data_IF_748624389010
#
_entry.id   IF_748624389010
#
_cell.length_a   1.000
_cell.length_b   1.000
_cell.length_c   1.000
_cell.angle_alpha   90.00
_cell.angle_beta   90.00
_cell.angle_gamma   90.00
#
_symmetry.space_group_name_H-M   'P 1'
#
loop_
_entity.id
_entity.type
_entity.pdbx_description
1 polymer ?
#
# COMPACT_ATOMS: atom_id res chain seq x y z
N UNK A 1 -4.43 17.70 -31.75
CA UNK A 1 -3.82 16.65 -31.40
C UNK A 1 -3.78 15.16 -31.20
N UNK A 2 -3.50 14.10 -31.72
CA UNK A 2 -4.05 12.90 -31.50
C UNK A 2 -3.86 12.04 -30.18
N UNK A 3 -5.15 11.30 -29.62
CA UNK A 3 -5.41 11.12 -28.84
C UNK A 3 -5.92 9.45 -28.52
N UNK A 4 -5.41 8.86 -27.81
CA UNK A 4 -5.15 7.41 -27.31
C UNK A 4 -5.65 6.89 -26.10
N UNK A 5 -6.90 6.40 -26.48
CA UNK A 5 -7.65 6.10 -25.08
C UNK A 5 -7.24 4.29 -24.90
N UNK A 6 -7.02 3.48 -23.96
CA UNK A 6 -7.24 2.31 -23.58
C UNK A 6 -8.28 1.81 -22.63
N UNK A 7 -9.19 0.91 -23.12
CA UNK A 7 -10.15 0.47 -22.00
C UNK A 7 -10.54 -1.10 -21.83
N UNK A 8 -10.95 -1.68 -20.97
CA UNK A 8 -11.16 -2.83 -20.71
C UNK A 8 -12.51 -2.96 -19.90
N UNK A 9 -13.25 -3.95 -20.27
CA UNK A 9 -14.34 -4.71 -20.03
C UNK A 9 -14.35 -5.93 -19.22
N UNK A 10 -14.92 -5.68 -17.61
CA UNK A 10 -14.78 -7.05 -17.02
C UNK A 10 -16.20 -7.07 -16.34
N UNK A 11 -16.94 -8.40 -16.56
CA UNK A 11 -18.41 -8.77 -16.11
C UNK A 11 -18.06 -9.12 -14.58
N UNK A 12 -18.40 -8.39 -13.09
CA UNK A 12 -18.20 -9.15 -11.93
C UNK A 12 -19.55 -9.51 -11.05
N UNK A 13 -19.81 -9.62 -10.10
CA UNK A 13 -20.82 -9.93 -9.03
C UNK A 13 -21.46 -8.41 -8.80
N UNK A 14 -22.61 -8.64 -8.06
CA UNK A 14 -23.17 -6.81 -7.91
C UNK A 14 -22.25 -6.38 -7.09
N UNK A 15 -21.94 -4.97 -6.49
CA UNK A 15 -21.19 -4.28 -5.78
C UNK A 15 -20.21 -3.66 -6.94
N UNK A 16 -19.25 -2.81 -6.19
CA UNK A 16 -18.34 -2.17 -7.10
C UNK A 16 -17.20 -2.91 -6.38
N UNK A 17 -17.07 -3.31 -5.38
CA UNK A 17 -15.78 -3.60 -4.50
C UNK A 17 -15.29 -5.09 -5.08
N UNK A 18 -16.49 -5.77 -6.27
CA UNK A 18 -16.12 -7.17 -6.73
C UNK A 18 -15.37 -6.72 -8.21
N UNK A 19 -15.44 -5.79 -8.55
CA UNK A 19 -14.93 -5.32 -9.56
C UNK A 19 -13.50 -4.18 -9.61
N UNK A 20 -13.54 -3.77 -8.29
CA UNK A 20 -12.18 -2.94 -7.63
C UNK A 20 -10.87 -3.31 -8.41
N UNK A 21 -10.71 -4.85 -7.90
CA UNK A 21 -8.89 -5.31 -8.41
C UNK A 21 -8.89 -5.41 -9.71
N UNK A 22 -10.03 -5.97 -10.49
CA UNK A 22 -9.87 -5.46 -11.93
C UNK A 22 -9.45 -4.11 -12.34
N UNK A 23 -9.99 -3.49 -11.90
CA UNK A 23 -9.44 -1.79 -11.99
C UNK A 23 -8.46 -1.10 -11.86
N UNK A 24 -8.17 -1.85 -10.61
CA UNK A 24 -6.41 -1.36 -9.76
C UNK A 24 -5.43 -2.33 -10.91
N UNK A 25 -5.57 -3.23 -11.19
CA UNK A 25 -4.64 -4.07 -12.33
C UNK A 25 -4.89 -3.63 -13.80
N UNK A 26 -5.33 -3.08 -14.39
CA UNK A 26 -5.62 -2.52 -15.72
C UNK A 26 -4.64 -1.17 -15.70
N UNK A 27 -4.88 -0.26 -14.41
CA UNK A 27 -4.41 0.86 -14.25
C UNK A 27 -2.77 1.28 -13.74
N UNK A 28 -2.72 -0.51 -12.95
CA UNK A 28 -1.04 -0.83 -12.80
C UNK A 28 -0.63 -2.43 -13.42
N UNK A 29 -0.10 -2.34 -14.39
CA UNK A 29 0.69 -3.85 -15.18
C UNK A 29 1.62 -4.13 -14.75
N UNK A 30 1.94 -5.83 -14.28
CA UNK A 30 2.75 -5.97 -13.70
C UNK A 30 4.23 -5.47 -15.08
N UNK A 31 5.40 -5.22 -13.72
CA UNK A 31 6.54 -5.30 -14.67
C UNK A 31 7.16 -6.85 -14.71
N UNK A 32 7.59 -6.85 -16.20
CA UNK A 32 8.18 -8.05 -16.48
C UNK A 32 9.59 -8.39 -16.90
N UNK A 33 10.09 -8.77 -15.64
CA UNK A 33 12.02 -8.63 -16.06
C UNK A 33 12.66 -10.72 -16.23
N UNK A 34 12.90 -10.36 -17.18
CA UNK A 34 13.95 -11.85 -17.40
C UNK A 34 15.12 -11.94 -16.83
N UNK A 35 15.25 -13.04 -15.88
CA UNK A 35 16.63 -13.32 -14.93
C UNK A 35 16.79 -14.96 -15.19
N UNK A 36 18.02 -14.68 -15.37
CA UNK A 36 18.96 -16.35 -15.66
C UNK A 36 18.75 -16.44 -13.75
N UNK A 37 17.81 -18.13 -14.27
CA UNK A 37 17.74 -18.18 -12.47
C UNK A 37 19.18 -19.01 -11.59
N UNK A 38 19.41 -18.37 -11.13
CA UNK A 38 21.25 -18.64 -10.25
C UNK A 38 20.50 -18.79 -8.82
N UNK A 39 19.39 -18.94 -8.58
CA UNK A 39 18.87 -19.70 -7.37
C UNK A 39 18.73 -18.41 -6.36
N UNK A 40 17.57 -18.42 -5.95
CA UNK A 40 16.90 -17.19 -4.69
C UNK A 40 16.18 -17.99 -3.32
N UNK A 41 16.50 -17.28 -2.17
CA UNK A 41 15.67 -17.71 -1.17
C UNK A 41 14.75 -17.16 -0.81
N UNK A 42 13.31 -16.48 -1.93
CA UNK A 42 12.68 -16.33 -2.11
C UNK A 42 11.34 -17.03 -2.64
N UNK A 43 10.60 -17.40 -2.22
CA UNK A 43 9.10 -18.54 -2.76
C UNK A 43 8.97 -17.69 -3.95
N UNK A 44 8.47 -18.32 -4.83
CA UNK A 44 7.89 -18.07 -6.42
C UNK A 44 6.31 -17.17 -5.82
N UNK A 45 6.12 -16.90 -4.53
CA UNK A 45 4.64 -15.71 -4.39
C UNK A 45 5.41 -15.16 -3.25
N UNK A 46 5.96 -13.92 -3.49
CA UNK A 46 6.28 -13.08 -2.33
C UNK A 46 6.23 -11.84 -2.23
N UNK A 47 5.16 -11.44 -0.83
CA UNK A 47 5.18 -9.86 -0.56
C UNK A 47 5.81 -9.47 0.44
N UNK A 48 6.02 -8.39 -0.23
CA UNK A 48 7.12 -7.51 0.99
C UNK A 48 6.57 -6.89 1.94
N UNK A 49 5.22 -6.83 1.21
CA UNK A 49 4.42 -5.63 2.48
C UNK A 49 2.70 -6.55 2.08
N UNK A 50 2.62 -6.63 3.50
CA UNK A 50 0.76 -6.66 3.35
C UNK A 50 -0.35 -5.80 4.37
N UNK A 51 -1.00 -5.70 3.96
CA UNK A 51 -2.25 -5.13 5.14
C UNK A 51 -3.67 -6.16 5.42
N UNK A 52 -3.80 -6.18 6.42
CA UNK A 52 -4.33 -7.55 7.02
C UNK A 52 -5.95 -7.06 6.34
N UNK A 53 -6.13 -5.96 5.40
CA UNK A 53 -7.67 -6.02 5.11
C UNK A 53 -7.67 -5.36 3.35
N UNK A 54 -8.29 -6.11 3.13
CA UNK A 54 -8.13 -6.27 1.29
C UNK A 54 -9.04 -4.82 0.44
N UNK A 55 -9.90 -4.26 1.52
CA UNK A 55 -10.46 -2.75 1.41
C UNK A 55 -9.49 -1.75 1.93
N UNK A 56 -8.43 -1.90 2.22
CA UNK A 56 -7.14 -0.86 2.52
C UNK A 56 -6.25 -0.62 1.82
N UNK A 57 -6.50 0.51 0.36
CA UNK A 57 -5.60 0.24 -0.72
C UNK A 57 -3.90 0.73 0.05
N UNK A 58 -2.96 0.35 -0.71
CA UNK A 58 -1.64 1.34 -0.43
C UNK A 58 -1.48 2.54 -1.62
N UNK A 59 -1.87 3.57 -1.37
CA UNK A 59 -1.84 4.39 -2.41
C UNK A 59 -0.20 4.77 -3.01
N UNK A 60 0.18 4.37 -2.34
CA UNK A 60 1.56 5.20 -2.34
C UNK A 60 2.40 4.39 -1.39
N UNK A 61 3.88 4.01 -2.00
CA UNK A 61 5.22 3.90 -1.16
C UNK A 61 6.42 4.29 -2.64
N UNK A 62 7.34 5.57 -1.24
CA UNK A 62 7.91 6.08 -1.47
C UNK A 62 9.28 6.84 -0.20
N UNK A 63 10.45 7.27 -0.74
CA UNK A 63 11.59 7.71 0.15
C UNK A 63 10.71 8.69 0.50
N UNK A 64 10.99 9.42 1.37
CA UNK A 64 10.67 10.75 2.50
C UNK A 64 11.35 11.49 1.83
N UNK A 65 10.86 12.83 1.54
CA UNK A 65 11.23 14.06 0.97
C UNK A 65 12.68 14.62 1.76
N UNK A 66 12.16 14.31 2.96
CA UNK A 66 13.61 15.01 3.79
C UNK A 66 14.66 14.04 4.51
N UNK A 67 14.54 12.66 3.83
CA UNK A 67 15.52 11.87 4.82
C UNK A 67 15.76 10.31 4.28
N UNK A 68 15.85 9.85 4.50
CA UNK A 68 16.43 8.03 4.20
C UNK A 68 14.93 7.16 4.38
N UNK A 69 14.20 7.91 5.29
CA UNK A 69 12.63 7.11 5.29
C UNK A 69 12.25 6.82 4.89
N UNK A 70 10.75 5.70 5.24
CA UNK A 70 10.05 5.17 3.99
C UNK A 70 8.37 5.83 4.70
N UNK A 71 7.84 6.36 3.26
CA UNK A 71 6.78 6.90 3.59
C UNK A 71 5.70 5.60 2.80
N UNK A 72 4.56 5.65 3.59
CA UNK A 72 3.38 4.76 3.01
C UNK A 72 2.14 5.54 3.09
N UNK A 73 1.54 5.60 1.96
CA UNK A 73 -0.15 6.10 2.32
C UNK A 73 -1.38 5.05 2.00
N UNK A 74 -1.94 4.81 2.59
CA UNK A 74 -3.08 4.08 2.95
C UNK A 74 -4.49 4.90 2.65
N UNK A 75 -5.20 4.07 2.11
CA UNK A 75 -7.12 4.71 1.39
C UNK A 75 -7.91 3.54 2.48
N UNK A 76 -8.54 4.20 2.84
CA UNK A 76 -10.18 3.50 3.50
C UNK A 76 -10.66 3.10 2.17
N UNK A 77 -11.48 2.52 1.79
CA UNK A 77 -12.19 2.46 0.45
C UNK A 77 -13.89 1.80 0.83
N UNK A 78 -13.78 1.25 1.68
CA UNK A 78 -15.58 0.70 2.36
C UNK A 78 -16.01 1.90 2.64
N UNK A 79 -15.38 3.04 3.20
CA UNK A 79 -16.27 4.39 4.46
C UNK A 79 -16.84 3.38 5.60
N UNK A 80 -15.41 2.83 6.00
CA UNK A 80 -15.72 2.27 7.71
C UNK A 80 -14.53 2.81 8.75
N UNK A 81 -14.99 3.41 9.53
CA UNK A 81 -13.51 3.11 10.65
C UNK A 81 -12.95 1.81 10.90
N UNK A 82 -11.52 1.64 11.02
CA UNK A 82 -11.36 0.20 11.11
C UNK A 82 -9.70 0.23 11.68
N UNK A 83 -9.51 -1.07 12.28
CA UNK A 83 -8.41 -1.37 12.36
C UNK A 83 -7.78 -2.49 12.27
N UNK A 84 -6.24 -1.51 11.08
CA UNK A 84 -5.45 -2.96 10.76
C UNK A 84 -4.47 -3.27 11.14
N UNK A 85 -3.50 -4.42 10.52
CA UNK A 85 -2.49 -4.95 10.79
C UNK A 85 -1.39 -4.39 9.28
N UNK A 86 -0.31 -4.02 9.35
CA UNK A 86 0.44 -3.81 8.21
C UNK A 86 1.77 -5.00 9.04
N UNK A 87 2.21 -5.43 7.91
CA UNK A 87 3.18 -6.48 8.23
C UNK A 87 4.36 -5.87 7.17
N UNK A 88 5.63 -5.66 7.68
CA UNK A 88 6.92 -4.89 7.00
C UNK A 88 7.89 -6.26 6.76
N UNK A 89 8.34 -5.99 5.32
CA UNK A 89 9.91 -6.65 5.73
C UNK A 89 11.34 -6.45 6.16
N UNK A 90 11.01 -5.81 7.45
CA UNK A 90 11.78 -5.59 8.16
C UNK A 90 11.51 -5.02 9.28
N UNK A 91 12.42 -4.56 10.08
CA UNK A 91 11.90 -4.20 11.64
C UNK A 91 11.89 -2.14 11.96
N UNK A 92 10.79 -1.80 11.80
CA UNK A 92 11.36 -0.38 11.54
C UNK A 92 11.19 -0.07 12.73
N UNK A 93 12.02 1.06 13.12
CA UNK A 93 12.73 1.46 14.83
C UNK A 93 11.12 2.54 15.33
N UNK A 94 10.38 2.74 14.62
CA UNK A 94 9.83 3.96 14.81
C UNK A 94 8.47 3.96 13.75
N UNK A 95 7.50 4.37 13.80
CA UNK A 95 6.19 4.65 12.77
C UNK A 95 5.64 5.78 13.12
N UNK A 96 5.46 7.06 12.56
CA UNK A 96 4.84 8.23 12.62
C UNK A 96 3.97 8.79 11.58
N UNK A 97 2.99 9.06 11.81
CA UNK A 97 1.38 9.27 11.44
C UNK A 97 1.89 10.92 11.05
N UNK A 98 1.89 10.94 9.95
CA UNK A 98 2.36 12.84 8.89
C UNK A 98 0.94 13.19 7.74
N UNK A 99 1.37 14.05 8.15
CA UNK A 99 0.04 14.94 6.95
C UNK A 99 0.72 14.40 5.35
N UNK A 100 -0.34 14.82 4.34
CA UNK A 100 0.15 14.63 3.06
C UNK A 100 1.41 15.50 2.65
N UNK A 101 1.57 16.02 3.14
CA UNK A 101 3.42 17.05 3.03
C UNK A 101 4.34 16.51 4.01
N UNK A 102 4.18 15.46 4.54
CA UNK A 102 5.32 14.35 5.48
C UNK A 102 5.55 15.61 6.86
N UNK A 103 5.04 16.28 7.16
CA UNK A 103 5.01 16.91 8.52
C UNK A 103 4.61 15.97 9.20
N UNK A 104 5.33 15.57 10.23
CA UNK A 104 5.18 14.76 11.59
C UNK A 104 4.02 15.17 12.53
N UNK A 105 3.27 14.15 12.68
CA UNK A 105 1.69 14.56 13.86
C UNK A 105 2.14 13.89 15.32
N UNK A 106 1.97 12.73 15.00
CA UNK A 106 2.05 11.46 15.84
C UNK A 106 3.25 10.90 15.65
N UNK A 107 3.49 10.02 17.14
CA UNK A 107 4.56 8.60 16.95
C UNK A 107 3.61 7.35 17.81
N UNK A 108 3.38 6.24 16.46
CA UNK A 108 3.03 5.14 17.10
C UNK A 108 3.31 4.39 17.62
N UNK A 109 2.96 3.32 18.31
CA UNK A 109 3.46 2.25 18.38
C UNK A 109 3.89 1.34 17.45
N UNK A 110 4.81 0.22 17.83
CA UNK A 110 5.32 -0.58 16.37
C UNK A 110 5.87 -1.71 17.38
N UNK A 111 5.47 -2.73 16.63
CA UNK A 111 6.08 -4.32 17.51
C UNK A 111 6.61 -5.42 16.66
N UNK A 112 7.59 -4.96 16.60
CA UNK A 112 8.92 -5.77 15.58
C UNK A 112 8.62 -5.65 14.16
N UNK A 113 8.29 -6.23 13.47
CA UNK A 113 7.30 -5.83 11.81
C UNK A 113 6.07 -5.98 11.26
N UNK A 114 5.43 -5.51 12.41
CA UNK A 114 3.95 -5.54 12.49
C UNK A 114 3.52 -4.00 13.52
N UNK A 115 2.98 -3.12 12.15
CA UNK A 115 2.22 -1.81 12.62
C UNK A 115 0.38 -2.11 12.49
N UNK A 116 0.04 -1.34 14.23
CA UNK A 116 -1.30 -1.81 13.84
C UNK A 116 -1.54 -0.42 13.65
N UNK A 117 -2.78 -0.10 12.63
CA UNK A 117 -2.82 1.42 12.60
C UNK A 117 -4.76 1.19 12.80
N UNK A 118 -5.30 2.52 12.81
CA UNK A 118 -6.50 3.10 12.80
C UNK A 118 -6.69 4.05 11.87
N UNK A 119 -7.72 3.70 10.74
CA UNK A 119 -8.42 4.69 9.57
C UNK A 119 -9.31 5.18 9.78
N UNK A 120 -9.87 6.15 9.55
CA UNK A 120 -10.92 6.71 9.48
C UNK A 120 -11.91 6.67 8.66
N UNK A 121 -13.32 6.44 8.30
CA UNK A 121 -13.81 5.89 6.93
C UNK A 121 -13.59 6.72 6.28
N UNK A 122 -13.57 6.96 5.10
CA UNK A 122 -13.28 7.19 3.69
C UNK A 122 -11.61 7.75 3.95
N UNK A 123 -10.54 7.81 5.00
CA UNK A 123 -9.75 8.63 5.42
C UNK A 123 -8.54 8.04 4.18
N UNK A 124 -7.62 9.24 3.84
CA UNK A 124 -6.02 8.93 3.40
C UNK A 124 -5.33 9.13 4.28
N UNK A 125 -4.71 8.12 5.17
CA UNK A 125 -3.55 8.71 5.88
C UNK A 125 -2.07 8.01 5.46
N UNK A 126 -1.24 9.09 5.94
CA UNK A 126 0.42 8.68 5.19
C UNK A 126 1.22 8.64 6.83
N UNK A 127 1.99 7.67 6.82
CA UNK A 127 2.71 7.05 7.44
C UNK A 127 4.47 7.01 6.74
N UNK A 128 5.31 7.36 8.24
CA UNK A 128 6.75 7.68 8.08
C UNK A 128 7.20 6.32 8.93
N UNK A 129 7.76 5.56 8.02
CA UNK A 129 8.83 4.33 8.98
C UNK A 129 10.04 4.57 9.00
N UNK A 130 10.66 4.95 10.20
CA UNK A 130 11.68 4.70 10.46
C UNK A 130 12.77 3.94 10.10
N UNK A 131 13.37 3.82 9.59
CA UNK A 131 14.52 2.30 9.60
C UNK A 131 15.71 1.88 10.47
#
# INVERSE_FOLDING_TARGET
>A
GTHQFHFSISTHKEGWINGYMFGIGNNHPFYIVKKDNKGGALEPRHSFLSISDPLVAMSLIKKADNDNNLIIRLTEMEGKDKEIQVSLPFEAKQVIRTNLIEDEEEILPVKGRTISLKLGHHSIETFKLVL
#
